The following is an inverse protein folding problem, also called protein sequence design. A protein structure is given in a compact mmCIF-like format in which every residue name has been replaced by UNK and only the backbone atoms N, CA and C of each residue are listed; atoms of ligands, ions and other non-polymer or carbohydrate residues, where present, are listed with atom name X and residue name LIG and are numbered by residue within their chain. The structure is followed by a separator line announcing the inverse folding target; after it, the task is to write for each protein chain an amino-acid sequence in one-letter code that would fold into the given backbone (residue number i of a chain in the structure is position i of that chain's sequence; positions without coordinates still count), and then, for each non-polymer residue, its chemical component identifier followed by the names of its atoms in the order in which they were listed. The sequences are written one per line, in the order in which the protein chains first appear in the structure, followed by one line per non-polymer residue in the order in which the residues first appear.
data_IF_029855740422
#
_entry.id   IF_029855740422
#
_cell.length_a   1.000
_cell.length_b   1.000
_cell.length_c   1.000
_cell.angle_alpha   90.00
_cell.angle_beta   90.00
_cell.angle_gamma   90.00
#
_symmetry.space_group_name_H-M   'P 1'
#
loop_
_entity.id
_entity.type
_entity.pdbx_description
1 polymer ?
#
# COMPACT_ATOMS: atom_id res chain seq x y z
N UNK A 1 11.80 16.87 -1.08
CA UNK A 1 11.51 15.43 -0.99
C UNK A 1 12.91 14.83 -1.20
N UNK A 2 13.47 14.26 0.04
CA UNK A 2 14.53 13.63 -0.15
C UNK A 2 14.82 12.31 -0.91
N UNK A 3 15.07 12.16 -1.48
CA UNK A 3 15.78 11.12 -2.86
C UNK A 3 16.14 10.08 -2.39
N UNK A 4 14.70 9.11 -2.19
CA UNK A 4 15.26 7.73 -2.00
C UNK A 4 16.23 7.25 -3.00
N UNK A 5 17.33 6.97 -2.89
CA UNK A 5 17.92 6.30 -3.87
C UNK A 5 17.96 5.38 -3.55
N UNK A 6 17.33 3.77 -4.48
CA UNK A 6 17.01 2.81 -3.95
C UNK A 6 18.63 1.73 -4.79
N UNK A 7 19.82 2.22 -4.33
CA UNK A 7 20.61 1.02 -4.93
C UNK A 7 20.65 0.26 -4.13
N UNK A 8 21.29 -1.46 -5.09
CA UNK A 8 21.71 -2.41 -4.21
C UNK A 8 22.83 -2.54 -3.08
N UNK A 9 22.70 -2.51 -2.17
CA UNK A 9 23.98 -3.28 -1.18
C UNK A 9 24.51 -4.50 -0.92
N UNK A 10 25.55 -5.17 -1.28
CA UNK A 10 25.11 -6.91 -1.19
C UNK A 10 25.65 -7.05 -0.08
N UNK A 11 24.98 -8.31 1.01
CA UNK A 11 25.33 -8.53 1.89
C UNK A 11 25.54 -10.42 1.40
N UNK A 12 24.86 -10.90 0.57
CA UNK A 12 25.19 -12.20 0.54
C UNK A 12 25.51 -12.61 -0.59
N UNK A 13 26.95 -12.71 -1.40
CA UNK A 13 27.10 -13.66 -2.23
C UNK A 13 27.20 -13.78 -3.84
N UNK A 14 25.89 -13.25 -3.87
CA UNK A 14 25.46 -13.79 -5.29
C UNK A 14 25.87 -11.77 -6.09
N UNK A 15 26.06 -13.07 -7.94
CA UNK A 15 26.03 -11.92 -8.40
C UNK A 15 25.10 -10.94 -9.01
N UNK A 16 24.72 -9.64 -9.16
CA UNK A 16 23.78 -8.82 -9.98
C UNK A 16 24.03 -8.94 -11.26
N UNK A 17 23.38 -9.44 -11.94
CA UNK A 17 22.97 -9.06 -13.17
C UNK A 17 22.05 -7.70 -13.45
N UNK A 18 22.58 -7.24 -13.97
CA UNK A 18 21.49 -5.87 -14.41
C UNK A 18 21.21 -6.10 -15.82
N UNK A 19 19.89 -6.04 -16.35
CA UNK A 19 19.53 -6.32 -17.23
C UNK A 19 19.16 -4.85 -18.46
N UNK A 20 20.29 -4.33 -19.03
CA UNK A 20 20.24 -2.70 -19.41
C UNK A 20 18.96 -1.96 -20.08
N UNK A 21 18.94 -1.52 -19.51
CA UNK A 21 17.73 -0.16 -20.16
C UNK A 21 16.26 -0.48 -19.23
N UNK A 22 15.97 -1.42 -18.72
CA UNK A 22 14.62 -1.65 -18.35
C UNK A 22 14.66 -1.49 -17.13
N UNK A 23 15.43 -1.09 -15.95
CA UNK A 23 15.54 -1.00 -14.56
C UNK A 23 15.03 -1.99 -13.67
N UNK A 24 15.20 -3.15 -14.37
CA UNK A 24 14.86 -4.47 -13.79
C UNK A 24 16.71 -5.34 -13.88
N UNK A 25 16.78 -5.99 -12.42
CA UNK A 25 17.41 -6.07 -11.92
C UNK A 25 17.39 -7.73 -11.47
N UNK A 26 18.48 -8.70 -11.79
CA UNK A 26 18.13 -10.04 -11.29
C UNK A 26 19.38 -10.81 -10.47
N UNK A 27 19.03 -11.28 -9.19
CA UNK A 27 20.42 -11.70 -8.61
C UNK A 27 19.58 -13.08 -8.50
N UNK A 28 20.66 -14.30 -8.31
CA UNK A 28 20.13 -15.49 -7.57
C UNK A 28 21.32 -15.94 -6.25
N UNK A 29 20.38 -15.94 -5.28
CA UNK A 29 20.75 -16.00 -3.82
C UNK A 29 21.60 -17.58 -4.03
N UNK A 30 22.92 -17.69 -2.92
CA UNK A 30 23.05 -18.65 -2.41
C UNK A 30 22.61 -20.19 -1.93
N UNK A 31 21.21 -19.51 -1.71
CA UNK A 31 20.53 -20.53 -1.61
C UNK A 31 19.53 -21.18 -2.76
N UNK A 32 19.63 -20.90 -3.84
CA UNK A 32 19.07 -21.39 -5.25
C UNK A 32 17.90 -20.05 -5.36
N UNK A 33 17.42 -19.09 -4.53
CA UNK A 33 15.84 -18.09 -4.49
C UNK A 33 16.50 -17.36 -5.48
N UNK A 34 15.67 -16.89 -7.06
CA UNK A 34 16.07 -16.09 -7.54
C UNK A 34 15.02 -14.55 -7.26
N UNK A 35 15.75 -13.64 -6.88
CA UNK A 35 15.46 -12.25 -6.85
C UNK A 35 15.52 -11.64 -8.32
N UNK A 36 14.31 -10.92 -8.38
CA UNK A 36 13.74 -10.15 -10.09
C UNK A 36 13.60 -8.78 -8.78
N UNK A 37 13.87 -7.49 -9.28
CA UNK A 37 13.33 -6.29 -9.02
C UNK A 37 13.15 -5.49 -9.88
N UNK A 38 12.30 -4.55 -10.17
CA UNK A 38 11.56 -3.21 -11.61
C UNK A 38 11.17 -1.97 -10.57
N UNK A 39 12.37 -1.18 -11.09
CA UNK A 39 12.13 0.26 -10.51
C UNK A 39 10.76 0.94 -11.37
N UNK A 40 9.89 1.41 -11.11
CA UNK A 40 8.89 1.66 -11.99
C UNK A 40 9.50 3.81 -12.33
N UNK A 41 8.85 4.36 -13.17
CA UNK A 41 9.21 5.17 -13.44
C UNK A 41 8.68 6.62 -12.45
N UNK A 42 7.24 5.80 -11.75
CA UNK A 42 7.13 6.43 -9.87
C UNK A 42 7.80 6.55 -9.05
N UNK A 43 8.56 5.72 -8.87
CA UNK A 43 9.04 5.21 -8.03
C UNK A 43 8.92 3.99 -6.95
N UNK A 44 7.72 3.54 -7.87
CA UNK A 44 7.77 1.91 -7.10
C UNK A 44 8.24 0.86 -7.44
N UNK A 45 8.41 -0.07 -6.73
CA UNK A 45 9.52 -1.15 -6.96
C UNK A 45 8.67 -2.04 -6.43
N UNK A 46 8.49 -2.79 -7.37
CA UNK A 46 8.02 -4.65 -7.65
C UNK A 46 9.20 -5.51 -7.20
N UNK A 47 9.14 -6.32 -6.34
CA UNK A 47 10.16 -7.36 -6.03
C UNK A 47 9.62 -8.58 -6.37
N UNK A 48 10.19 -9.54 -7.25
CA UNK A 48 9.74 -11.04 -7.11
C UNK A 48 10.73 -11.86 -6.90
N UNK A 49 10.61 -13.08 -6.16
CA UNK A 49 11.47 -13.81 -5.96
C UNK A 49 10.37 -15.36 -6.42
N UNK A 50 11.47 -16.14 -6.85
CA UNK A 50 11.20 -17.63 -7.12
C UNK A 50 11.81 -18.28 -6.39
N UNK A 51 10.85 -19.63 -6.08
CA UNK A 51 11.98 -20.84 -4.81
C UNK A 51 11.24 -21.82 -6.08
N UNK A 52 12.61 -22.36 -6.54
CA UNK A 52 12.22 -23.62 -7.16
C UNK A 52 12.14 -24.97 -5.93
N UNK A 53 12.46 -24.80 -4.94
CA UNK A 53 12.33 -26.25 -3.91
C UNK A 53 12.39 -25.45 -2.27
N UNK A 54 11.84 -25.81 -1.35
CA UNK A 54 12.36 -25.64 -0.08
C UNK A 54 11.21 -26.43 1.18
N UNK A 55 11.57 -27.15 2.20
CA UNK A 55 10.48 -27.44 2.90
C UNK A 55 10.45 -26.78 4.27
N UNK A 56 8.90 -26.88 4.65
CA UNK A 56 8.13 -25.92 6.06
C UNK A 56 8.21 -25.08 5.44
N UNK A 57 9.05 -23.77 6.09
CA UNK A 57 8.89 -22.54 5.81
C UNK A 57 10.37 -21.68 5.06
N UNK A 58 10.21 -21.00 4.38
CA UNK A 58 11.25 -20.03 3.89
C UNK A 58 11.36 -18.67 4.42
N UNK A 59 11.83 -18.26 4.76
CA UNK A 59 12.04 -16.43 4.82
C UNK A 59 13.40 -16.07 3.92
N UNK A 60 12.91 -15.00 3.09
CA UNK A 60 12.91 -13.80 1.96
C UNK A 60 13.30 -12.57 2.77
N UNK A 61 14.27 -12.31 2.30
CA UNK A 61 14.66 -10.99 3.03
C UNK A 61 14.89 -10.00 1.40
N UNK A 62 13.93 -8.79 1.82
CA UNK A 62 14.03 -7.96 1.27
C UNK A 62 14.57 -6.38 2.07
N UNK A 63 16.03 -6.38 1.22
CA UNK A 63 17.13 -5.03 1.29
C UNK A 63 16.17 -3.99 1.10
N UNK A 64 15.93 -2.54 1.45
CA UNK A 64 15.47 -1.65 1.19
C UNK A 64 16.12 -0.30 1.51
N UNK A 65 17.16 -0.05 1.00
CA UNK A 65 17.69 1.53 0.96
C UNK A 65 16.90 2.67 1.68
N UNK A 66 16.56 2.74 2.80
CA UNK A 66 15.75 3.74 3.33
C UNK A 66 16.72 4.66 4.14
N UNK A 67 16.38 6.05 3.82
CA UNK A 67 16.64 7.17 4.79
C UNK A 67 17.31 6.65 6.11
N UNK A 68 18.27 7.19 6.85
CA UNK A 68 19.03 6.65 7.93
C UNK A 68 17.37 7.15 9.21
N UNK A 69 17.51 5.76 9.53
CA UNK A 69 16.56 6.47 11.20
C UNK A 69 14.95 6.19 10.77
N UNK A 70 14.68 5.46 9.49
CA UNK A 70 13.56 5.04 8.40
C UNK A 70 13.05 3.71 9.73
N UNK A 71 11.96 3.85 9.89
CA UNK A 71 11.02 2.63 10.65
C UNK A 71 10.48 1.41 9.92
N UNK A 72 10.16 0.53 9.98
CA UNK A 72 9.41 -0.15 9.13
C UNK A 72 8.01 -1.15 10.26
N UNK A 73 6.81 -0.64 9.94
CA UNK A 73 6.10 -0.88 10.61
C UNK A 73 4.73 -2.30 9.85
N UNK A 74 4.47 -3.29 10.38
CA UNK A 74 4.03 -4.58 9.80
C UNK A 74 2.59 -4.91 10.61
N UNK A 75 1.52 -5.58 9.96
CA UNK A 75 0.15 -5.97 10.26
C UNK A 75 0.55 -7.50 10.52
N UNK A 76 1.45 -8.23 9.75
CA UNK A 76 1.85 -9.24 9.41
C UNK A 76 1.12 -9.28 7.99
N UNK A 77 0.68 -8.70 7.28
CA UNK A 77 0.23 -8.34 5.75
C UNK A 77 0.72 -7.56 5.06
N UNK A 78 1.04 -6.21 5.48
CA UNK A 78 1.23 -5.02 4.81
C UNK A 78 2.70 -4.56 6.18
N UNK A 79 3.28 -3.72 5.14
CA UNK A 79 4.16 -3.23 5.56
C UNK A 79 4.23 -1.31 5.92
N UNK A 80 4.18 -0.88 6.49
CA UNK A 80 4.26 1.09 6.50
C UNK A 80 5.73 1.70 6.77
N UNK A 81 6.54 2.59 6.00
CA UNK A 81 7.57 3.10 6.41
C UNK A 81 7.93 4.18 6.59
N UNK A 82 8.13 4.82 7.81
CA UNK A 82 8.18 6.57 7.99
C UNK A 82 9.52 6.43 8.06
N UNK A 83 9.41 7.91 8.38
CA UNK A 83 11.24 8.46 8.20
C UNK A 83 10.99 8.27 9.89
N UNK A 84 12.20 8.58 10.24
CA UNK A 84 12.74 9.32 11.78
C UNK A 84 12.27 9.96 12.24
N UNK A 85 11.58 11.35 11.16
CA UNK A 85 10.68 12.00 12.11
C UNK A 85 9.11 11.52 11.94
N UNK A 86 8.83 10.40 12.07
CA UNK A 86 7.45 10.30 11.67
C UNK A 86 7.02 10.06 9.94
N UNK A 87 7.31 10.72 9.39
CA UNK A 87 6.49 11.52 7.90
C UNK A 87 6.38 10.06 6.57
N UNK A 88 5.72 9.99 6.15
CA UNK A 88 5.36 8.78 5.42
C UNK A 88 6.33 8.49 4.15
N UNK A 89 6.75 7.83 4.12
CA UNK A 89 7.68 7.54 2.91
C UNK A 89 7.19 6.49 1.71
N UNK A 90 6.67 5.38 2.14
CA UNK A 90 5.68 4.38 1.54
C UNK A 90 5.55 3.02 2.19
N UNK A 91 5.52 2.04 1.71
CA UNK A 91 5.15 0.97 2.19
C UNK A 91 5.05 -0.12 1.35
N UNK A 92 4.69 -1.45 1.65
CA UNK A 92 4.75 -2.58 1.13
C UNK A 92 3.06 -3.35 0.84
N UNK A 93 2.45 -3.56 -0.15
CA UNK A 93 1.33 -3.85 -0.49
C UNK A 93 1.07 -5.29 0.39
N UNK A 94 -0.10 -5.89 0.34
CA UNK A 94 -0.28 -7.12 1.28
C UNK A 94 0.69 -8.09 0.17
N UNK A 95 0.69 -9.08 1.67
CA UNK A 95 1.96 -9.86 0.44
C UNK A 95 0.86 -11.49 0.35
N UNK A 96 1.81 -11.49 -1.05
CA UNK A 96 1.27 -12.73 -1.74
C UNK A 96 2.40 -13.78 -1.83
N UNK A 97 1.78 -15.31 -2.26
CA UNK A 97 2.70 -15.84 -2.91
C UNK A 97 1.36 -16.95 -3.38
N UNK A 98 2.33 -17.81 -5.01
CA UNK A 98 1.72 -18.40 -5.37
C UNK A 98 2.17 -19.42 -5.93
N UNK A 99 1.71 -20.29 -6.24
CA UNK A 99 2.07 -21.71 -6.15
C UNK A 99 2.31 -21.78 -7.98
N UNK A 100 3.09 -22.71 -8.53
CA UNK A 100 2.92 -23.46 -9.82
C UNK A 100 1.55 -23.31 -10.96
N UNK A 101 1.03 -23.88 -9.94
CA UNK A 101 -0.79 -24.19 -10.45
C UNK A 101 -1.45 -22.51 -10.41
N UNK A 102 -0.90 -22.21 -9.26
CA UNK A 102 -1.92 -20.38 -9.25
C UNK A 102 -2.18 -20.34 -7.96
N UNK A 103 -2.28 -21.33 -6.60
CA UNK A 103 -3.14 -21.59 -5.97
C UNK A 103 -2.33 -20.19 -5.25
N UNK A 104 -2.63 -20.24 -4.11
CA UNK A 104 -2.04 -19.11 -2.63
C UNK A 104 -1.58 -20.15 -1.70
N UNK A 105 -0.46 -19.57 -1.72
CA UNK A 105 0.43 -20.25 -0.46
C UNK A 105 0.38 -19.34 0.49
N UNK A 106 0.44 -19.59 1.36
CA UNK A 106 0.52 -18.66 2.89
C UNK A 106 1.98 -17.99 3.20
N UNK A 107 1.53 -16.70 3.74
CA UNK A 107 2.51 -15.89 4.01
C UNK A 107 2.21 -14.67 4.83
N UNK A 108 3.23 -14.31 5.43
CA UNK A 108 3.30 -13.37 6.22
C UNK A 108 4.38 -12.43 6.16
N UNK A 109 4.63 -10.87 6.41
CA UNK A 109 5.65 -10.46 6.82
C UNK A 109 6.40 -10.61 8.23
N UNK A 110 7.00 -9.87 8.37
CA UNK A 110 8.18 -10.02 9.43
C UNK A 110 9.00 -8.63 9.51
N UNK A 111 9.48 -7.77 10.92
CA UNK A 111 9.93 -6.57 10.32
C UNK A 111 11.59 -7.42 11.06
N UNK A 112 12.52 -7.29 11.05
CA UNK A 112 14.16 -6.83 11.67
C UNK A 112 15.05 -5.68 11.55
N UNK A 113 14.70 -4.89 11.95
CA UNK A 113 15.21 -3.75 12.24
C UNK A 113 14.70 -2.88 10.43
N UNK A 114 15.92 -2.67 9.81
CA UNK A 114 15.49 -2.02 8.17
C UNK A 114 14.85 -3.32 7.14
N UNK A 115 15.05 -4.41 7.91
CA UNK A 115 14.80 -5.84 6.58
C UNK A 115 13.53 -5.45 6.86
N UNK A 116 12.60 -6.07 5.62
CA UNK A 116 11.32 -6.73 5.23
C UNK A 116 11.60 -8.06 5.06
N UNK A 117 11.22 -9.00 6.16
CA UNK A 117 10.94 -10.13 5.71
C UNK A 117 10.07 -11.00 5.42
N UNK A 118 10.11 -11.49 4.13
CA UNK A 118 8.65 -12.56 3.82
C UNK A 118 8.79 -14.06 3.68
N UNK A 119 7.99 -14.41 5.05
CA UNK A 119 7.35 -15.84 5.62
C UNK A 119 6.84 -16.53 4.70
N UNK A 120 7.10 -17.40 3.68
CA UNK A 120 6.44 -18.37 3.06
C UNK A 120 6.46 -19.96 3.70
N UNK A 121 5.20 -20.21 4.19
CA UNK A 121 4.95 -21.70 4.90
C UNK A 121 4.11 -22.41 3.54
N UNK A 122 4.90 -23.50 3.02
CA UNK A 122 4.68 -24.10 2.23
C UNK A 122 3.42 -25.18 2.99
N UNK A 123 3.41 -25.03 4.19
CA UNK A 123 2.69 -26.13 5.18
C UNK A 123 1.92 -27.15 4.65
N UNK A 124 0.82 -27.96 5.43
CA UNK A 124 0.32 -29.57 4.93
C UNK A 124 -0.09 -29.86 3.29
N UNK A 125 0.29 -28.29 3.01
CA UNK A 125 -0.87 -28.03 1.83
C UNK A 125 0.18 -28.70 0.18
N UNK A 126 0.97 -29.02 0.62
CA UNK A 126 2.11 -29.30 -0.64
C UNK A 126 2.02 -29.17 -1.95
N UNK A 127 2.19 -27.46 -2.18
CA UNK A 127 2.46 -26.57 -2.95
C UNK A 127 3.04 -27.02 -3.81
N UNK A 128 2.85 -26.92 -5.11
CA UNK A 128 4.00 -27.11 -5.95
C UNK A 128 5.16 -25.85 -6.48
N UNK A 129 5.91 -26.43 -7.02
CA UNK A 129 7.29 -25.51 -7.49
C UNK A 129 7.07 -25.22 -8.46
N UNK A 130 7.61 -23.99 -9.02
CA UNK A 130 8.12 -22.96 -8.52
C UNK A 130 6.95 -22.44 -7.49
N UNK A 131 7.26 -21.70 -6.57
CA UNK A 131 6.62 -20.75 -5.99
C UNK A 131 7.03 -19.71 -6.42
N UNK A 132 6.06 -18.32 -6.58
CA UNK A 132 6.79 -17.53 -6.64
C UNK A 132 6.16 -15.87 -5.36
N UNK A 133 6.70 -15.24 -5.33
CA UNK A 133 5.83 -14.13 -4.15
C UNK A 133 6.64 -12.84 -4.64
N UNK A 134 5.80 -11.99 -4.61
CA UNK A 134 6.26 -10.53 -5.29
C UNK A 134 5.46 -9.60 -4.52
N UNK A 135 6.37 -9.03 -3.46
CA UNK A 135 5.80 -7.83 -2.58
C UNK A 135 6.42 -6.57 -3.72
N UNK A 136 4.93 -5.63 -3.28
CA UNK A 136 5.37 -4.07 -4.18
C UNK A 136 5.17 -3.22 -3.33
N UNK A 137 6.24 -2.60 -3.25
CA UNK A 137 6.75 -1.15 -2.91
C UNK A 137 5.69 -0.08 -3.13
N UNK A 138 5.25 0.60 -3.02
CA UNK A 138 4.16 1.92 -3.17
C UNK A 138 5.07 3.38 -2.65
N UNK A 139 5.19 4.40 -3.16
CA UNK A 139 5.30 5.21 -2.76
C UNK A 139 4.12 6.60 -2.39
N UNK A 140 3.30 6.19 -3.19
CA UNK A 140 1.87 6.78 -3.15
C UNK A 140 0.79 6.37 -2.42
N UNK A 141 -0.27 6.91 -2.42
CA UNK A 141 -1.30 6.87 -1.03
C UNK A 141 -2.45 6.12 -2.15
N UNK A 142 -2.43 6.12 -3.21
CA UNK A 142 -3.35 5.88 -4.14
C UNK A 142 -2.53 4.69 -4.85
N UNK A 143 -3.20 3.12 -4.88
CA UNK A 143 -2.81 2.09 -5.40
C UNK A 143 -3.16 1.91 -7.02
N UNK A 144 -4.83 2.73 -6.90
CA UNK A 144 -5.34 2.44 -8.30
C UNK A 144 -6.60 3.55 -8.57
N UNK A 145 -6.68 4.45 -9.49
CA UNK A 145 -8.09 4.80 -9.89
C UNK A 145 -8.73 3.83 -11.39
N UNK A 146 -9.53 2.73 -10.39
CA UNK A 146 -10.53 2.11 -10.94
C UNK A 146 -11.38 2.68 -12.35
N UNK A 147 -12.09 4.06 -11.90
CA UNK A 147 -12.94 4.55 -12.95
C UNK A 147 -12.38 6.01 -13.02
N UNK A 148 -12.60 6.63 -14.22
CA UNK A 148 -12.19 8.27 -14.12
C UNK A 148 -12.94 8.04 -15.85
N UNK A 149 -14.42 8.49 -15.45
CA UNK A 149 -15.29 9.11 -16.15
C UNK A 149 -16.21 10.77 -16.18
N UNK A 150 -16.56 11.19 -17.07
CA UNK A 150 -17.66 11.82 -17.56
C UNK A 150 -18.93 11.31 -17.17
N UNK A 151 -20.04 12.03 -16.68
CA UNK A 151 -21.01 11.97 -16.25
C UNK A 151 -22.19 13.22 -15.34
N UNK A 152 -23.25 12.90 -16.09
CA UNK A 152 -24.57 13.80 -15.49
C UNK A 152 -23.70 15.63 -15.02
N UNK A 153 -22.52 15.71 -16.14
CA UNK A 153 -22.03 17.00 -16.07
C UNK A 153 -20.65 16.93 -14.98
N UNK A 154 -19.94 16.06 -14.83
CA UNK A 154 -19.18 15.92 -13.84
C UNK A 154 -18.23 15.08 -14.00
N UNK A 155 -17.14 14.68 -13.59
CA UNK A 155 -16.21 13.96 -13.79
C UNK A 155 -16.49 12.48 -12.27
N UNK A 156 -16.80 11.40 -12.28
CA UNK A 156 -17.29 10.11 -11.53
C UNK A 156 -14.96 9.11 -11.47
N UNK A 157 -14.82 9.54 -10.36
CA UNK A 157 -13.42 8.62 -9.84
C UNK A 157 -13.89 7.62 -9.08
N UNK A 158 -12.92 7.11 -9.29
CA UNK A 158 -13.41 5.71 -8.23
C UNK A 158 -11.95 5.10 -7.72
N UNK A 159 -11.55 5.52 -6.69
CA UNK A 159 -10.23 5.14 -6.24
C UNK A 159 -9.85 4.02 -5.09
N UNK A 160 -8.79 3.58 -5.46
CA UNK A 160 -8.13 2.50 -4.67
C UNK A 160 -6.79 2.96 -3.70
N UNK A 161 -7.12 2.89 -2.48
CA UNK A 161 -5.96 3.38 -2.03
C UNK A 161 -4.53 1.93 -1.20
N UNK A 162 -3.59 2.53 -1.03
CA UNK A 162 -2.15 1.50 -0.75
C UNK A 162 -2.68 0.95 0.75
N UNK A 163 -1.99 -0.30 0.74
CA UNK A 163 -2.49 -0.97 1.90
C UNK A 163 -1.35 -0.06 3.10
N UNK A 164 -0.40 0.48 2.80
CA UNK A 164 0.59 1.74 3.56
C UNK A 164 -0.24 2.64 4.05
N UNK A 165 -1.25 3.19 3.02
CA UNK A 165 -1.94 4.20 3.37
C UNK A 165 -3.49 3.84 4.42
N UNK A 166 -3.97 2.59 4.54
CA UNK A 166 -4.60 2.04 5.26
C UNK A 166 -4.03 1.67 7.02
N UNK A 167 -2.64 1.51 7.16
CA UNK A 167 -1.83 1.08 8.59
C UNK A 167 -1.93 3.25 8.63
N UNK A 168 -1.27 3.77 7.60
CA UNK A 168 -1.08 5.42 8.19
C UNK A 168 -2.26 5.94 8.65
N UNK A 169 -3.50 5.46 8.18
CA UNK A 169 -4.90 5.70 8.35
C UNK A 169 -5.30 5.64 9.92
N UNK A 170 -4.52 4.63 10.87
CA UNK A 170 -4.87 4.46 12.19
C UNK A 170 -3.65 5.40 13.09
N UNK A 171 -2.85 5.93 12.42
CA UNK A 171 -2.02 6.66 13.32
C UNK A 171 -2.22 8.24 12.48
N UNK A 172 -2.65 8.55 11.45
CA UNK A 172 -2.74 9.87 10.85
C UNK A 172 -3.56 10.15 10.09
N UNK A 173 -5.12 10.06 10.29
CA UNK A 173 -6.46 10.15 9.13
C UNK A 173 -5.86 11.84 8.18
N UNK A 174 -5.11 12.20 9.02
CA UNK A 174 -4.68 13.79 8.34
C UNK A 174 -3.64 13.44 7.51
N UNK A 175 -2.94 13.12 7.46
CA UNK A 175 -1.61 12.72 6.69
C UNK A 175 -2.33 11.88 5.24
N UNK A 176 -3.07 10.74 5.54
CA UNK A 176 -3.69 10.32 4.25
C UNK A 176 -4.69 10.51 3.79
N UNK A 177 -5.37 12.15 4.32
CA UNK A 177 -6.23 12.96 3.64
C UNK A 177 -5.49 13.90 3.04
N UNK A 178 -4.51 14.55 3.16
CA UNK A 178 -3.32 15.60 2.71
C UNK A 178 -2.38 15.01 1.75
N UNK A 179 -1.74 13.83 1.84
CA UNK A 179 -1.16 13.05 0.77
C UNK A 179 -1.77 12.32 -0.01
N UNK A 180 -2.99 11.76 0.17
CA UNK A 180 -4.15 11.68 -0.47
C UNK A 180 -4.53 11.43 -2.14
N UNK A 181 -4.61 13.28 -1.34
CA UNK A 181 -5.48 13.84 -2.24
C UNK A 181 -3.98 14.83 -3.29
N UNK A 182 -3.17 14.73 -2.47
CA UNK A 182 -2.34 15.27 -3.14
C UNK A 182 -1.55 14.52 -4.25
N UNK A 183 -1.13 13.29 -4.29
CA UNK A 183 -1.65 11.73 -4.93
C UNK A 183 -2.48 11.91 -6.17
N UNK A 184 -3.90 12.68 -6.10
CA UNK A 184 -4.63 12.37 -7.06
C UNK A 184 -4.99 13.37 -8.04
N UNK A 185 -4.34 14.53 -7.40
CA UNK A 185 -4.36 16.23 -8.07
C UNK A 185 -3.20 15.88 -8.95
N UNK A 186 -1.89 15.66 -8.66
CA UNK A 186 -0.77 15.52 -9.30
C UNK A 186 -1.20 14.04 -10.40
N UNK A 187 -1.66 12.97 -10.39
CA UNK A 187 -2.05 12.18 -11.29
C UNK A 187 -3.01 12.33 -12.24
N UNK A 188 -3.98 13.06 -11.33
CA UNK A 188 -5.62 13.38 -11.97
C UNK A 188 -6.52 14.58 -12.20
N UNK A 189 -5.20 15.87 -12.44
CA UNK A 189 -5.93 17.28 -12.08
C UNK A 189 -6.61 17.17 -12.58
N UNK A 190 -7.32 16.92 -13.84
CA UNK A 190 -8.37 17.39 -14.49
C UNK A 190 -9.94 16.68 -13.79
N UNK A 191 -9.96 15.25 -13.34
CA UNK A 191 -11.20 15.29 -12.55
C UNK A 191 -11.22 15.39 -11.23
N UNK A 192 -10.27 15.88 -10.85
CA UNK A 192 -9.97 15.93 -9.26
C UNK A 192 -9.89 18.11 -9.24
N UNK A 193 -10.29 18.62 -10.42
CA UNK A 193 -9.97 20.21 -10.60
C UNK A 193 -11.49 20.97 -9.74
N UNK A 194 -12.54 19.94 -9.21
CA UNK A 194 -13.61 20.79 -8.33
C UNK A 194 -13.81 20.29 -6.88
N UNK A 195 -14.04 21.74 -6.17
CA UNK A 195 -13.84 21.54 -4.44
C UNK A 195 -14.86 20.42 -3.70
N UNK A 196 -15.79 19.92 -4.43
CA UNK A 196 -16.68 19.05 -4.00
C UNK A 196 -15.53 17.69 -3.67
N UNK A 197 -14.72 17.07 -5.33
CA UNK A 197 -13.76 16.01 -5.01
C UNK A 197 -12.94 16.17 -3.87
N UNK A 198 -12.36 17.40 -3.46
CA UNK A 198 -11.73 17.86 -1.87
C UNK A 198 -12.58 17.02 -0.90
N UNK A 199 -13.74 17.43 -1.02
CA UNK A 199 -14.59 17.47 0.54
C UNK A 199 -15.32 16.17 0.57
N UNK A 200 -15.59 15.13 -0.91
CA UNK A 200 -15.66 13.97 -0.71
C UNK A 200 -14.41 13.40 0.25
N UNK A 201 -13.68 13.27 -1.07
CA UNK A 201 -12.41 12.93 -0.61
C UNK A 201 -12.06 12.43 0.79
N UNK A 202 -12.29 13.90 1.64
CA UNK A 202 -11.74 14.42 3.13
C UNK A 202 -13.00 13.23 3.81
N UNK A 203 -14.05 13.49 3.54
CA UNK A 203 -15.07 12.94 4.01
C UNK A 203 -15.16 11.10 3.93
N UNK A 204 -14.17 10.56 2.49
CA UNK A 204 -14.29 9.24 3.10
C UNK A 204 -13.02 8.92 3.42
N UNK A 205 -12.17 9.69 3.54
CA UNK A 205 -10.57 9.36 4.64
C UNK A 205 -11.41 9.29 5.98
N UNK A 206 -11.83 9.97 6.24
CA UNK A 206 -12.06 10.52 8.12
C UNK A 206 -13.20 9.10 7.74
N UNK A 207 -13.88 8.48 6.88
CA UNK A 207 -15.26 8.03 7.29
C UNK A 207 -14.74 6.24 7.25
N UNK A 208 -13.60 6.53 6.92
CA UNK A 208 -12.80 4.84 5.98
C UNK A 208 -13.17 3.39 7.37
N UNK A 209 -14.12 3.68 7.84
CA UNK A 209 -14.71 2.12 8.51
C UNK A 209 -15.38 1.12 7.64
N UNK A 210 -14.24 0.87 7.02
CA UNK A 210 -14.50 0.10 6.06
C UNK A 210 -15.01 -0.09 4.37
N UNK A 211 -14.68 1.17 4.16
CA UNK A 211 -14.68 1.39 2.57
C UNK A 211 -13.34 0.72 1.83
N UNK A 212 -13.33 0.04 0.93
CA UNK A 212 -12.26 -0.35 0.07
C UNK A 212 -11.27 0.39 -1.08
N UNK A 213 -13.04 0.71 -1.59
CA UNK A 213 -12.90 2.07 -2.90
C UNK A 213 -13.46 3.27 -2.39
N UNK A 214 -13.17 4.50 -2.71
CA UNK A 214 -13.56 5.64 -2.60
C UNK A 214 -14.20 6.44 -3.69
N UNK A 215 -16.05 6.51 -4.24
CA UNK A 215 -16.16 7.32 -4.59
C UNK A 215 -16.13 8.45 -4.90
N UNK A 216 -15.75 9.53 -5.51
CA UNK A 216 -15.74 10.81 -5.81
C UNK A 216 -16.61 11.02 -7.29
N UNK A 217 -17.78 12.00 -6.74
CA UNK A 217 -18.61 12.45 -7.44
C UNK A 217 -18.25 14.23 -7.65
N UNK A 218 -17.79 14.40 -8.92
CA UNK A 218 -17.34 16.14 -9.51
C UNK A 218 -18.79 16.84 -9.81
N UNK A 219 -20.41 16.23 -10.13
CA UNK A 219 -21.41 16.63 -10.55
C UNK A 219 -21.90 16.92 -9.13
N UNK A 220 -21.43 16.71 -7.26
CA UNK A 220 -22.36 16.82 -6.74
C UNK A 220 -21.92 18.57 -6.03
N UNK A 221 -22.73 19.12 -5.51
CA UNK A 221 -22.65 20.19 -4.74
C UNK A 221 -21.71 20.06 -3.57
N UNK A 222 -20.55 20.95 -3.83
CA UNK A 222 -19.74 21.48 -2.88
C UNK A 222 -20.40 21.69 -1.52
N UNK A 223 -20.19 21.23 -0.52
CA UNK A 223 -20.25 21.56 1.10
C UNK A 223 -19.28 21.96 2.02
N UNK A 224 -18.82 23.22 1.91
CA UNK A 224 -17.70 23.61 2.91
C UNK A 224 -17.89 23.54 4.34
N UNK A 225 -19.15 23.50 4.38
CA UNK A 225 -19.35 23.39 6.19
C UNK A 225 -19.86 22.04 7.02
N UNK A 226 -19.40 20.59 6.07
CA UNK A 226 -19.80 19.41 6.25
C UNK A 226 -19.03 19.10 7.47
N UNK A 227 -18.21 19.43 7.68
CA UNK A 227 -17.21 18.92 9.16
C UNK A 227 -18.17 19.53 10.13
N UNK A 228 -18.86 20.53 10.11
CA UNK A 228 -18.91 21.51 11.16
C UNK A 228 -20.43 20.35 11.55
N UNK A 229 -21.11 20.09 10.80
CA UNK A 229 -22.25 19.64 10.46
C UNK A 229 -22.49 18.42 11.08
N UNK A 230 -21.22 17.39 11.08
CA UNK A 230 -21.06 16.01 11.85
C UNK A 230 -20.89 16.43 12.90
N UNK A 231 -20.47 17.52 13.40
CA UNK A 231 -20.00 17.78 14.85
C UNK A 231 -21.56 18.11 16.04
N UNK A 232 -22.68 18.82 15.02
CA UNK A 232 -23.68 18.81 15.98
C UNK A 232 -24.46 17.95 15.80
N UNK A 233 -24.60 16.63 15.05
CA UNK A 233 -25.58 15.78 14.66
C UNK A 233 -24.99 14.48 16.12
N UNK A 234 -23.95 14.58 16.44
CA UNK A 234 -22.86 13.95 17.67
C UNK A 234 -23.76 14.34 18.49
N UNK A 235 -23.80 15.41 18.84
CA UNK A 235 -23.85 16.28 20.28
C UNK A 235 -25.63 16.67 20.82
N UNK A 236 -26.33 16.42 19.23
CA UNK A 236 -27.82 16.39 19.27
C UNK A 236 -28.65 15.60 19.12
N UNK A 237 -27.81 14.05 19.05
CA UNK A 237 -28.78 13.12 18.97
C UNK A 237 -29.16 12.56 20.32
N UNK A 238 -30.60 12.66 20.80
CA UNK A 238 -31.40 12.39 22.27
C UNK A 238 -30.99 10.81 22.11
N UNK A 239 -30.01 10.37 23.19
CA UNK A 239 -30.42 9.16 23.66
C UNK A 239 -31.53 8.60 23.99
N UNK A 240 -32.59 8.11 22.62
CA UNK A 240 -33.56 7.15 23.08
C UNK A 240 -33.41 6.16 23.88
N UNK A 241 -33.08 5.96 25.36
CA UNK A 241 -33.49 5.07 26.88
C UNK A 241 -35.06 4.55 25.83
N UNK A 242 -34.91 3.16 25.31
CA UNK A 242 -35.89 2.32 25.25
C UNK A 242 -35.77 1.84 26.76
N UNK A 243 -37.31 2.50 27.29
CA UNK A 243 -37.68 1.97 29.19
C UNK A 243 -37.87 0.45 28.24
N UNK A 244 -37.51 -0.53 29.19
CA UNK A 244 -37.97 -1.45 29.62
C UNK A 244 -39.18 -1.16 30.77
N UNK A 245 -40.24 -1.71 30.31
CA UNK A 245 -41.16 -1.69 31.14
C UNK A 245 -41.38 -3.10 32.11
N UNK A 246 -41.58 -3.14 33.21
CA UNK A 246 -41.36 -4.14 34.03
C UNK A 246 -42.78 -4.98 33.56
#
# INVERSE_FOLDING_TARGET
MADVEIAPEVEDGGEIQEVESSGITYQEAADGVVHLRSLKSNGDVQYGSVLDTFEGSKEIVYDIDLPRGSTIETDGKAALVLSESGEFIGGFEDAWALDADGNPVSTTYKVDGHRLIQVIDAGAGSPKFPIVADPVFKRGMIKKVTKEKWEKGGWVVQVKVTAAARLLRLKSVTDVAMLGYKDLVEHYPRSMKKATMRQQWDCHVLGLYGAFTIDLEGYRKSKPNWQKRKLRRTLFTPLKRKMLVP
#
